data_IF_571551656440
#
_entry.id   IF_571551656440
#
_cell.length_a   1.000
_cell.length_b   1.000
_cell.length_c   1.000
_cell.angle_alpha   90.00
_cell.angle_beta   90.00
_cell.angle_gamma   90.00
#
_symmetry.space_group_name_H-M   'P 1'
#
loop_
_entity.id
_entity.type
_entity.pdbx_description
1 polymer ?
#
# COMPACT_ATOMS: atom_id res chain seq x y z
N UNK A 1 -0.83 -11.68 -12.79
CA UNK A 1 -0.63 -13.31 -11.75
C UNK A 1 -1.66 -12.25 -11.01
N UNK A 2 -2.61 -13.31 -10.46
CA UNK A 2 -3.78 -12.63 -9.42
C UNK A 2 -2.63 -12.90 -7.92
N UNK A 3 -2.02 -12.15 -7.40
CA UNK A 3 -1.93 -12.41 -5.87
C UNK A 3 -2.82 -12.69 -5.17
N UNK A 4 -3.01 -14.02 -4.22
CA UNK A 4 -3.83 -14.23 -3.19
C UNK A 4 -3.39 -13.05 -2.34
N UNK A 5 -5.16 -12.43 -1.86
CA UNK A 5 -5.29 -11.47 -0.85
C UNK A 5 -5.04 -12.10 -0.04
N UNK A 6 -4.27 -11.00 1.24
CA UNK A 6 -3.89 -11.08 2.41
C UNK A 6 -5.33 -10.42 3.11
N UNK A 7 -5.27 -10.93 4.62
CA UNK A 7 -5.95 -10.33 5.36
C UNK A 7 -6.64 -9.26 5.97
N UNK A 8 -5.09 -8.55 5.58
CA UNK A 8 -5.24 -6.95 5.83
C UNK A 8 -5.42 -6.43 4.52
N UNK A 9 -5.41 -6.71 3.53
CA UNK A 9 -6.17 -5.89 2.34
C UNK A 9 -7.08 -5.55 2.26
N UNK A 10 -7.66 -4.21 1.78
CA UNK A 10 -9.12 -3.50 1.68
C UNK A 10 -9.90 -4.56 0.49
N UNK A 11 -11.09 -4.51 1.18
CA UNK A 11 -11.80 -4.94 0.08
C UNK A 11 -12.34 -3.84 -0.62
N UNK A 12 -13.63 -3.57 -1.56
CA UNK A 12 -13.70 -2.74 -2.80
C UNK A 12 -14.19 -1.50 -2.26
N UNK A 13 -15.44 -1.79 -1.24
CA UNK A 13 -16.45 -0.52 -0.52
C UNK A 13 -14.67 0.35 0.00
N UNK A 14 -14.27 -0.56 0.93
CA UNK A 14 -13.09 0.07 2.07
C UNK A 14 -12.16 0.77 1.28
N UNK A 15 -11.80 0.66 0.07
CA UNK A 15 -11.23 1.32 -1.05
C UNK A 15 -11.97 2.41 -2.04
N UNK A 16 -13.14 2.32 -1.96
CA UNK A 16 -13.71 3.02 -2.82
C UNK A 16 -14.19 4.30 -1.63
N UNK A 17 -13.84 4.21 -0.27
CA UNK A 17 -14.07 5.45 0.46
C UNK A 17 -12.56 6.09 0.66
N UNK A 18 -11.22 5.29 0.59
CA UNK A 18 -10.14 6.37 0.82
C UNK A 18 -9.58 6.35 -1.04
N UNK A 19 -10.04 6.08 -1.98
CA UNK A 19 -9.06 5.70 -3.32
C UNK A 19 -9.27 7.81 -3.38
N UNK A 20 -10.45 8.41 -3.21
CA UNK A 20 -10.31 9.86 -3.58
C UNK A 20 -9.36 10.86 -2.80
N UNK A 21 -8.81 10.56 -1.56
CA UNK A 21 -7.61 10.88 -1.16
C UNK A 21 -6.56 10.70 -1.88
N UNK A 22 -6.00 9.24 -3.02
CA UNK A 22 -5.04 9.32 -3.38
C UNK A 22 -5.13 10.20 -4.81
N UNK A 23 -6.42 10.83 -4.95
CA UNK A 23 -6.15 11.34 -6.50
C UNK A 23 -5.02 12.31 -6.68
N UNK A 24 -4.68 13.62 -5.65
CA UNK A 24 -3.35 14.07 -5.80
C UNK A 24 -1.98 12.99 -5.49
N UNK A 25 -2.19 11.88 -5.76
CA UNK A 25 -0.66 11.20 -5.72
C UNK A 25 -0.30 11.19 -6.98
N UNK A 26 1.07 11.41 -7.34
CA UNK A 26 1.65 11.08 -8.16
C UNK A 26 1.15 9.27 -8.82
N UNK A 27 1.28 9.81 -10.56
CA UNK A 27 1.14 8.08 -10.85
C UNK A 27 2.45 7.72 -10.47
N UNK A 28 2.39 5.86 -10.09
CA UNK A 28 2.92 4.81 -9.76
C UNK A 28 3.26 3.99 -10.89
N UNK A 29 3.69 3.30 -10.63
CA UNK A 29 4.25 1.67 -11.97
C UNK A 29 2.90 1.45 -11.30
N UNK A 30 2.34 1.24 -9.79
CA UNK A 30 1.47 -0.02 -9.42
C UNK A 30 0.64 0.51 -9.45
N UNK A 31 -0.57 0.06 -9.13
CA UNK A 31 -2.25 0.32 -8.63
C UNK A 31 -2.06 0.96 -6.94
N UNK A 32 -2.50 2.24 -7.12
CA UNK A 32 -2.55 2.65 -5.26
C UNK A 32 -3.06 1.84 -4.34
N UNK A 33 -4.21 1.12 -4.66
CA UNK A 33 -4.58 0.31 -3.82
C UNK A 33 -3.91 -0.86 -3.09
N UNK A 34 -2.27 -1.19 -4.13
CA UNK A 34 -1.35 -2.31 -4.01
C UNK A 34 -0.71 -1.74 -3.25
N UNK A 35 -0.07 -0.61 -3.19
CA UNK A 35 0.94 0.08 -2.31
C UNK A 35 0.48 0.74 -0.90
N UNK A 36 -1.16 0.38 -0.37
CA UNK A 36 -1.84 0.67 0.47
C UNK A 36 -1.89 -0.13 1.36
N UNK A 37 -2.44 -1.40 0.51
CA UNK A 37 -2.45 -2.68 0.82
C UNK A 37 -1.30 -3.43 1.75
N UNK A 38 -0.35 -3.01 1.12
CA UNK A 38 1.20 -3.43 1.21
C UNK A 38 1.43 -2.78 2.75
N UNK A 39 1.20 -1.54 2.68
CA UNK A 39 1.63 -0.32 3.85
C UNK A 39 0.66 -1.01 5.02
N UNK A 40 -0.20 -1.28 4.81
CA UNK A 40 -1.22 -2.15 5.38
C UNK A 40 -0.74 -2.87 6.23
N UNK A 41 -0.16 -4.27 5.59
CA UNK A 41 0.24 -5.31 5.88
C UNK A 41 1.26 -4.92 6.92
N UNK A 42 2.28 -4.05 6.21
CA UNK A 42 3.33 -4.06 7.28
C UNK A 42 3.35 -3.08 8.42
N UNK A 43 2.04 -1.94 8.66
CA UNK A 43 1.73 -1.81 9.47
C UNK A 43 0.99 -2.86 10.81
N UNK A 44 -0.04 -3.74 9.96
CA UNK A 44 -0.40 -4.83 11.07
C UNK A 44 0.23 -6.25 11.31
N UNK A 45 0.85 -6.38 10.34
CA UNK A 45 2.27 -7.43 11.13
C UNK A 45 3.64 -7.05 12.12
N UNK A 46 3.92 -5.57 11.69
CA UNK A 46 4.84 -5.22 12.05
C UNK A 46 6.49 -5.88 11.67
N UNK A 47 6.39 -6.65 10.45
CA UNK A 47 7.93 -6.72 9.74
C UNK A 47 8.38 -5.86 9.23
N UNK A 48 9.79 -6.15 9.29
CA UNK A 48 10.71 -5.33 8.55
C UNK A 48 10.01 -5.13 6.77
N UNK A 49 10.40 -3.61 6.59
CA UNK A 49 10.26 -3.52 5.01
C UNK A 49 11.04 -4.67 4.06
N UNK A 50 12.10 -4.93 4.83
CA UNK A 50 13.14 -6.31 3.46
C UNK A 50 11.98 -7.39 3.70
N UNK A 51 11.41 -7.83 4.24
CA UNK A 51 11.16 -8.74 4.83
C UNK A 51 9.47 -9.18 3.95
N UNK A 52 9.35 -7.61 3.24
CA UNK A 52 7.67 -8.15 2.10
C UNK A 52 8.13 -9.20 1.62
N UNK A 53 6.98 -9.58 1.58
CA UNK A 53 6.68 -10.87 0.35
C UNK A 53 7.13 -10.86 -0.84
N UNK A 54 7.15 -11.72 -1.65
CA UNK A 54 7.99 -11.59 -2.96
C UNK A 54 7.16 -11.40 -3.71
N UNK A 55 5.46 -11.55 -3.67
CA UNK A 55 4.00 -11.05 -4.32
C UNK A 55 3.90 -9.45 -4.68
N UNK A 56 4.75 -8.87 -3.63
CA UNK A 56 4.46 -7.59 -2.96
C UNK A 56 5.77 -6.97 -4.61
N UNK A 57 4.55 -5.38 -4.83
CA UNK A 57 6.32 -4.62 -5.22
C UNK A 57 7.58 -4.35 -4.41
N UNK A 58 8.40 -4.16 -4.81
CA UNK A 58 9.58 -3.95 -4.08
C UNK A 58 9.76 -3.29 -2.91
N UNK A 59 9.73 -3.47 -2.02
CA UNK A 59 10.13 -2.72 -0.45
C UNK A 59 10.08 -1.47 -1.05
N UNK A 60 11.43 -1.28 -1.68
CA UNK A 60 11.54 0.50 -1.76
C UNK A 60 10.35 1.84 -2.10
N UNK A 61 9.52 0.70 -3.40
CA UNK A 61 8.68 1.47 -3.53
C UNK A 61 7.18 1.61 -2.80
N UNK A 62 7.22 0.61 -2.21
CA UNK A 62 6.32 0.52 -1.16
C UNK A 62 6.90 1.41 0.03
N UNK A 63 7.92 1.36 0.24
CA UNK A 63 8.34 2.76 1.79
C UNK A 63 8.46 3.68 1.08
N UNK A 64 8.68 4.22 -0.26
CA UNK A 64 8.75 5.49 -0.52
C UNK A 64 7.46 5.85 -0.77
N UNK A 65 6.29 5.01 -1.44
CA UNK A 65 4.93 5.65 -1.02
C UNK A 65 4.48 6.06 0.21
N UNK A 66 5.05 5.09 1.46
CA UNK A 66 4.56 5.50 2.69
C UNK A 66 5.07 6.71 3.39
N UNK A 67 6.44 6.65 3.24
CA UNK A 67 7.02 7.88 3.28
C UNK A 67 6.28 8.99 3.16
N UNK A 68 6.26 9.33 1.49
CA UNK A 68 5.45 10.25 1.10
C UNK A 68 4.29 10.77 1.46
N UNK A 69 3.08 9.81 2.22
CA UNK A 69 1.95 9.42 2.19
C UNK A 69 1.78 9.95 3.99
N UNK A 70 2.84 9.68 4.36
CA UNK A 70 3.29 10.18 6.06
C UNK A 70 3.28 12.18 5.72
N UNK A 71 4.21 12.15 4.72
CA UNK A 71 4.70 13.80 5.00
C UNK A 71 3.06 14.70 4.73
N UNK A 72 2.07 14.23 3.34
CA UNK A 72 0.55 14.62 3.54
C UNK A 72 -0.32 14.05 4.29
N UNK A 73 0.04 14.04 5.56
CA UNK A 73 -0.38 13.55 7.09
C UNK A 73 -1.79 12.29 6.54
N UNK A 74 -1.79 11.61 5.28
CA UNK A 74 -2.75 10.28 5.40
C UNK A 74 -2.82 9.08 6.34
N UNK A 75 -1.19 9.01 6.86
CA UNK A 75 -0.89 8.14 7.49
C UNK A 75 -0.70 9.00 9.06
#
# INVERSE_FOLDING_TARGET
MTRKAYDTDLNDQEWAKIEPYFSKHRTYKWPKRVLVNETLYVTKTGCQWRMLPHDFPLYLTVWSFFRRSMNTGWF
#
